data_IF_864611733449
#
_entry.id   IF_864611733449
#
_cell.length_a   1.000
_cell.length_b   1.000
_cell.length_c   1.000
_cell.angle_alpha   90.00
_cell.angle_beta   90.00
_cell.angle_gamma   90.00
#
_symmetry.space_group_name_H-M   'P 1'
#
loop_
_entity.id
_entity.type
_entity.pdbx_description
1 polymer ?
#
# COMPACT_ATOMS: atom_id res chain seq x y z
N UNK A 1 23.56 -1.55 -40.47
CA UNK A 1 21.77 -0.97 -39.47
C UNK A 1 21.69 -1.65 -38.18
N UNK A 2 22.03 -0.62 -38.10
CA UNK A 2 21.54 -0.52 -36.02
C UNK A 2 20.51 -1.57 -35.89
N UNK A 3 20.52 -2.61 -35.77
CA UNK A 3 19.40 -3.76 -35.43
C UNK A 3 18.63 -2.95 -33.54
N UNK A 4 17.89 -1.95 -34.39
CA UNK A 4 16.84 -1.70 -32.86
C UNK A 4 16.32 -2.84 -32.29
N UNK A 5 17.09 -3.37 -31.54
CA UNK A 5 16.42 -4.32 -30.54
C UNK A 5 15.08 -4.01 -29.75
N UNK A 6 13.92 -3.61 -30.14
CA UNK A 6 12.90 -3.76 -28.97
C UNK A 6 12.60 -4.77 -28.10
N UNK A 7 12.63 -4.54 -26.84
CA UNK A 7 11.77 -5.19 -25.85
C UNK A 7 10.24 -5.26 -25.11
N UNK A 8 9.74 -6.31 -24.75
CA UNK A 8 8.16 -6.29 -24.29
C UNK A 8 8.48 -5.88 -22.87
N UNK A 9 7.90 -5.16 -22.22
CA UNK A 9 7.80 -5.11 -20.73
C UNK A 9 6.89 -6.11 -20.25
N UNK A 10 7.29 -6.89 -19.39
CA UNK A 10 6.59 -7.88 -19.12
C UNK A 10 5.34 -8.26 -18.05
N UNK A 11 5.44 -6.62 -17.29
CA UNK A 11 4.28 -5.94 -16.19
C UNK A 11 3.22 -5.50 -16.73
N UNK A 12 3.31 -4.65 -18.09
CA UNK A 12 2.77 -3.71 -19.01
C UNK A 12 2.38 -4.38 -20.61
N UNK A 13 3.17 -5.44 -20.89
CA UNK A 13 3.42 -5.40 -22.04
C UNK A 13 3.69 -4.71 -23.44
N UNK A 14 3.73 -3.62 -23.22
CA UNK A 14 4.28 -2.67 -23.84
C UNK A 14 5.81 -3.01 -25.06
N UNK A 15 5.85 -2.09 -25.36
CA UNK A 15 7.44 -2.70 -26.20
C UNK A 15 7.78 -1.10 -25.57
N UNK A 16 9.11 -1.29 -26.04
CA UNK A 16 10.20 -0.51 -25.08
C UNK A 16 11.28 -0.56 -26.24
N UNK A 17 11.70 0.76 -25.77
CA UNK A 17 13.01 1.51 -26.46
C UNK A 17 14.19 1.40 -26.36
N UNK A 18 15.21 1.17 -26.52
CA UNK A 18 16.39 0.29 -25.92
C UNK A 18 17.44 1.13 -24.83
N UNK A 19 16.53 1.81 -24.47
CA UNK A 19 16.81 3.07 -23.21
C UNK A 19 15.93 2.72 -21.93
N UNK A 20 14.87 2.70 -22.00
CA UNK A 20 13.82 3.04 -20.85
C UNK A 20 12.92 1.41 -20.29
N UNK A 21 14.38 0.54 -19.77
CA UNK A 21 13.92 -0.79 -19.21
C UNK A 21 14.82 -0.78 -17.99
N UNK A 22 14.70 -1.60 -16.95
CA UNK A 22 15.33 -2.62 -16.16
C UNK A 22 14.98 -4.28 -16.07
N UNK A 23 15.95 -5.26 -15.61
CA UNK A 23 16.14 -6.16 -15.39
C UNK A 23 14.98 -6.64 -14.35
N UNK A 24 13.98 -7.80 -14.49
CA UNK A 24 13.46 -8.05 -13.21
C UNK A 24 14.57 -8.75 -12.35
N UNK A 25 15.63 -8.11 -11.47
CA UNK A 25 16.25 -8.85 -10.46
C UNK A 25 15.08 -9.46 -9.35
N UNK A 26 15.93 -10.05 -8.48
CA UNK A 26 15.64 -11.07 -7.24
C UNK A 26 14.01 -10.20 -6.60
N UNK A 27 15.29 -8.58 -5.65
CA UNK A 27 14.45 -8.00 -4.60
C UNK A 27 13.13 -7.72 -5.74
N UNK A 28 13.44 -7.13 -6.59
CA UNK A 28 11.84 -7.26 -7.71
C UNK A 28 10.99 -8.34 -8.03
N UNK A 29 11.07 -9.30 -7.91
CA UNK A 29 10.35 -10.59 -7.62
C UNK A 29 9.87 -10.38 -6.13
N UNK A 30 10.61 -10.19 -5.03
CA UNK A 30 9.68 -10.30 -3.64
C UNK A 30 9.03 -9.30 -3.49
N UNK A 31 9.51 -8.15 -4.03
CA UNK A 31 8.57 -7.09 -4.21
C UNK A 31 6.73 -7.51 -4.40
N UNK A 32 7.08 -7.98 -5.74
CA UNK A 32 5.86 -8.80 -6.68
C UNK A 32 5.08 -9.42 -5.50
N UNK A 33 6.13 -10.45 -4.79
CA UNK A 33 5.25 -11.18 -4.12
C UNK A 33 4.59 -10.64 -2.94
N UNK A 34 5.09 -9.88 -2.28
CA UNK A 34 4.48 -9.36 -1.59
C UNK A 34 3.22 -8.22 -1.74
N UNK A 35 3.00 -7.78 -3.30
CA UNK A 35 2.01 -7.23 -3.33
C UNK A 35 1.23 -8.53 -4.38
N UNK A 36 1.32 -9.69 -4.20
CA UNK A 36 0.30 -10.53 -4.44
C UNK A 36 0.64 -10.93 -6.12
N UNK A 37 1.59 -10.00 -7.14
CA UNK A 37 1.56 -9.92 -8.29
C UNK A 37 2.38 -11.31 -8.60
N UNK A 38 1.75 -12.49 -8.59
CA UNK A 38 1.95 -13.42 -8.97
C UNK A 38 2.65 -13.78 -10.60
N UNK A 39 3.66 -13.85 -11.03
CA UNK A 39 4.07 -13.64 -12.42
C UNK A 39 4.89 -15.05 -12.85
N UNK A 40 5.05 -15.45 -14.17
CA UNK A 40 6.13 -16.35 -14.19
C UNK A 40 6.81 -16.03 -15.14
N UNK A 41 8.25 -15.40 -14.50
CA UNK A 41 9.40 -14.75 -15.36
C UNK A 41 10.46 -15.81 -16.39
N UNK A 42 10.18 -16.81 -16.03
CA UNK A 42 11.09 -18.30 -16.32
C UNK A 42 10.07 -18.25 -17.92
N UNK A 43 9.11 -17.77 -18.72
CA UNK A 43 9.06 -18.10 -20.39
C UNK A 43 9.27 -17.25 -21.07
N UNK A 44 10.21 -16.08 -20.34
CA UNK A 44 10.35 -15.19 -21.61
C UNK A 44 12.63 -15.17 -21.12
N UNK A 45 13.06 -15.09 -22.17
CA UNK A 45 14.41 -15.03 -22.22
C UNK A 45 15.02 -13.46 -21.45
N UNK A 46 15.32 -13.51 -20.25
CA UNK A 46 15.70 -11.86 -19.97
C UNK A 46 14.35 -11.38 -20.13
N UNK A 47 13.54 -11.28 -19.02
CA UNK A 47 12.41 -10.00 -18.72
C UNK A 47 12.94 -9.38 -18.43
N UNK A 48 12.29 -8.40 -18.71
CA UNK A 48 12.74 -6.59 -18.69
C UNK A 48 11.34 -5.64 -17.82
N UNK A 49 11.39 -4.99 -17.22
CA UNK A 49 10.18 -4.04 -17.17
C UNK A 49 10.61 -2.23 -17.17
N UNK A 50 9.46 -1.84 -18.21
CA UNK A 50 9.94 -0.43 -18.29
C UNK A 50 9.94 0.29 -17.06
N UNK A 51 10.76 1.17 -17.08
CA UNK A 51 11.08 2.27 -16.23
C UNK A 51 9.18 2.95 -14.83
N UNK A 52 8.64 2.78 -15.94
CA UNK A 52 7.29 3.33 -15.45
C UNK A 52 6.57 2.38 -14.46
N UNK A 53 6.82 0.68 -14.99
CA UNK A 53 6.55 0.00 -14.54
C UNK A 53 7.25 -0.27 -12.70
N UNK A 54 8.62 -0.23 -13.43
CA UNK A 54 9.03 -0.26 -11.77
C UNK A 54 9.41 0.55 -11.02
N UNK A 55 9.26 1.88 -11.59
CA UNK A 55 8.46 3.13 -10.54
C UNK A 55 7.32 2.34 -9.54
N UNK A 56 5.88 2.28 -10.75
CA UNK A 56 4.80 1.79 -9.97
C UNK A 56 4.75 0.36 -9.07
N UNK A 57 5.62 -0.29 -8.92
CA UNK A 57 5.89 -1.58 -8.28
C UNK A 57 6.72 -1.04 -6.93
N UNK A 58 7.22 0.20 -6.70
CA UNK A 58 7.85 0.37 -6.03
C UNK A 58 7.16 1.24 -5.04
N UNK A 59 6.72 2.07 -5.67
CA UNK A 59 5.41 2.79 -4.78
C UNK A 59 4.41 1.97 -4.41
N UNK A 60 3.65 1.32 -4.97
CA UNK A 60 2.78 0.16 -4.02
C UNK A 60 3.35 -0.51 -3.66
N UNK A 61 4.67 -1.47 -3.30
CA UNK A 61 5.40 -1.76 -2.61
C UNK A 61 5.59 -0.70 -1.31
N UNK A 62 5.82 0.10 -1.17
CA UNK A 62 5.89 1.15 -0.12
C UNK A 62 5.33 1.59 0.69
N UNK A 63 3.93 1.96 -0.47
CA UNK A 63 2.42 2.08 0.26
C UNK A 63 2.46 0.72 1.35
N UNK A 64 2.21 -0.46 0.70
CA UNK A 64 1.79 -1.48 1.53
C UNK A 64 2.86 -1.45 2.52
N UNK A 65 3.64 -1.65 2.44
CA UNK A 65 4.74 -1.26 3.67
C UNK A 65 4.54 -0.85 5.02
N UNK A 66 4.06 0.46 4.18
CA UNK A 66 3.59 1.53 5.26
C UNK A 66 2.28 0.81 6.33
N UNK A 67 1.28 0.25 4.84
CA UNK A 67 0.35 -0.13 5.84
C UNK A 67 0.73 -0.85 6.73
N UNK A 68 1.58 -2.09 6.93
CA UNK A 68 1.96 -3.14 7.48
C UNK A 68 2.66 -2.58 9.01
N UNK A 69 3.78 -1.51 9.09
CA UNK A 69 4.05 -0.63 9.67
C UNK A 69 3.17 0.14 10.87
N UNK A 70 2.06 0.51 10.04
CA UNK A 70 1.12 1.03 10.90
C UNK A 70 0.25 -0.09 11.63
N UNK A 71 -0.30 -1.06 10.63
CA UNK A 71 -0.70 -2.51 11.60
C UNK A 71 -0.12 -2.93 12.81
N UNK A 72 1.04 -3.02 12.35
CA UNK A 72 1.92 -3.13 13.63
C UNK A 72 1.98 -2.40 14.80
N UNK A 73 2.03 -1.02 14.41
CA UNK A 73 1.85 -0.47 15.12
C UNK A 73 0.24 -0.21 16.41
N UNK A 74 -0.77 -0.44 15.63
CA UNK A 74 -1.64 -0.96 16.48
C UNK A 74 -2.37 -2.08 16.99
N UNK A 75 -1.29 -2.90 16.80
CA UNK A 75 -1.56 -4.61 16.72
C UNK A 75 -2.03 -4.73 18.82
N UNK A 76 -0.66 -3.86 19.44
CA UNK A 76 -0.50 -3.92 20.68
C UNK A 76 -1.40 -3.10 21.37
N UNK A 77 -2.28 -2.34 20.46
CA UNK A 77 -4.31 -1.71 21.49
C UNK A 77 -5.00 -2.27 21.14
N UNK A 78 -5.36 -3.08 20.49
CA UNK A 78 -6.35 -4.11 19.87
C UNK A 78 -6.65 -5.08 20.89
N UNK A 79 -5.22 -5.47 21.75
CA UNK A 79 -5.46 -6.58 22.79
C UNK A 79 -6.22 -5.94 23.77
N UNK A 80 -6.21 -4.99 24.20
CA UNK A 80 -6.59 -3.97 25.71
C UNK A 80 -8.01 -3.55 25.25
N UNK A 81 -8.53 -3.29 23.68
CA UNK A 81 -9.44 -2.27 23.38
C UNK A 81 -10.48 -3.08 22.33
N UNK A 82 -11.64 -2.98 22.96
CA UNK A 82 -12.74 -3.37 22.07
C UNK A 82 -12.27 -2.60 20.66
N UNK A 83 -12.40 -1.21 20.26
CA UNK A 83 -11.79 -0.15 19.42
C UNK A 83 -10.57 0.50 19.75
N UNK A 84 -9.66 0.64 18.62
CA UNK A 84 -8.25 1.42 18.82
C UNK A 84 -8.87 2.92 18.69
N UNK A 85 -8.46 3.62 19.27
CA UNK A 85 -8.13 5.13 19.00
C UNK A 85 -7.40 5.46 18.45
N UNK A 86 -7.05 5.78 16.99
CA UNK A 86 -6.02 6.02 16.15
C UNK A 86 -5.08 7.27 17.30
N UNK A 87 -5.62 8.03 17.38
CA UNK A 87 -4.83 9.11 18.09
C UNK A 87 -4.36 8.83 19.38
N UNK A 88 -4.65 8.35 20.37
CA UNK A 88 -3.44 7.30 21.42
C UNK A 88 -2.40 6.78 20.82
N UNK A 89 -2.66 5.73 19.94
CA UNK A 89 -1.48 5.22 18.91
C UNK A 89 -0.58 6.11 18.37
N UNK A 90 -1.24 7.31 17.04
CA UNK A 90 -0.41 8.33 16.68
C UNK A 90 0.10 8.84 17.94
N UNK A 91 -0.37 9.98 18.89
CA UNK A 91 0.85 10.50 19.99
C UNK A 91 1.83 9.37 20.66
N UNK A 92 1.48 8.63 21.35
CA UNK A 92 2.75 7.71 21.79
C UNK A 92 3.25 7.13 20.97
N UNK A 93 3.10 6.98 19.46
CA UNK A 93 3.96 6.93 18.32
C UNK A 93 5.54 8.18 18.53
N UNK A 94 4.35 9.25 17.67
CA UNK A 94 5.45 10.46 17.57
C UNK A 94 6.09 10.94 18.86
N UNK A 95 5.81 10.40 20.15
CA UNK A 95 6.58 10.72 21.52
C UNK A 95 5.55 12.39 21.62
N UNK A 96 4.28 12.72 21.42
CA UNK A 96 3.87 14.12 21.48
C UNK A 96 2.81 14.38 22.67
N UNK A 97 3.07 14.82 23.29
CA UNK A 97 2.13 14.80 24.72
C UNK A 97 0.95 15.38 24.86
N UNK A 98 0.18 14.69 25.27
CA UNK A 98 -1.58 14.34 25.72
C UNK A 98 -1.98 15.97 25.36
N UNK A 99 -1.27 16.94 25.77
CA UNK A 99 -1.75 18.30 25.49
C UNK A 99 -1.47 18.93 23.55
N UNK A 100 -0.65 18.49 22.97
CA UNK A 100 -0.89 19.15 21.51
C UNK A 100 -2.33 18.48 20.74
N UNK A 101 -3.08 20.28 20.82
CA UNK A 101 -4.58 20.09 20.18
C UNK A 101 -4.59 19.67 18.97
N UNK A 102 -4.88 18.50 17.82
CA UNK A 102 -4.92 17.65 16.79
C UNK A 102 -6.34 18.34 16.36
N UNK A 103 -7.02 19.53 16.51
CA UNK A 103 -8.08 19.94 16.41
C UNK A 103 -8.45 20.29 14.90
N UNK A 104 -7.64 20.70 13.81
CA UNK A 104 -7.85 20.21 12.73
C UNK A 104 -7.20 19.35 11.72
N UNK A 105 -6.67 18.42 12.41
CA UNK A 105 -6.14 17.16 11.48
C UNK A 105 -6.85 16.12 11.63
N UNK A 106 -6.74 15.18 10.57
CA UNK A 106 -7.43 13.42 11.01
C UNK A 106 -5.99 12.89 10.77
N UNK A 107 -6.02 11.96 11.49
CA UNK A 107 -4.88 10.74 11.15
C UNK A 107 -4.93 9.59 10.14
N UNK A 108 -4.68 9.71 9.09
CA UNK A 108 -4.61 8.39 7.95
C UNK A 108 -4.65 7.31 8.80
N UNK A 109 -5.28 6.40 8.74
CA UNK A 109 -4.94 4.89 9.27
C UNK A 109 -4.37 4.38 8.47
N UNK A 110 -3.84 4.71 7.17
CA UNK A 110 -3.02 3.85 5.90
C UNK A 110 -1.85 4.31 6.70
N UNK A 111 -1.29 5.29 6.99
CA UNK A 111 -0.22 5.67 6.81
C UNK A 111 0.04 6.83 8.39
N UNK A 112 -0.43 6.77 9.00
CA UNK A 112 -0.40 7.29 10.45
C UNK A 112 0.03 8.88 10.32
N UNK A 113 -0.18 9.82 9.04
CA UNK A 113 0.01 10.90 8.79
C UNK A 113 -0.98 11.81 9.38
N UNK A 114 -0.86 12.81 9.58
CA UNK A 114 -1.47 14.33 9.85
C UNK A 114 -2.64 14.48 8.15
N UNK A 115 -3.61 14.19 8.22
CA UNK A 115 -4.29 15.03 6.64
C UNK A 115 -5.07 16.50 7.66
N UNK A 116 -5.07 17.00 6.59
CA UNK A 116 -5.90 18.37 6.69
C UNK A 116 -7.53 18.03 6.40
N UNK A 117 -8.47 18.40 7.20
CA UNK A 117 -9.89 17.97 7.42
C UNK A 117 -10.21 18.05 6.06
N UNK A 118 -10.37 19.05 4.57
CA UNK A 118 -11.01 18.84 3.78
C UNK A 118 -10.14 17.82 2.77
N UNK A 119 -8.92 17.63 3.51
CA UNK A 119 -8.30 16.20 2.07
C UNK A 119 -8.53 15.25 3.01
N UNK A 120 -9.46 14.60 3.82
CA UNK A 120 -9.55 13.59 4.15
C UNK A 120 -10.50 12.80 3.63
N UNK A 121 -10.12 11.55 3.00
CA UNK A 121 -11.39 10.38 2.57
C UNK A 121 -11.83 9.37 3.56
N UNK A 122 -12.76 9.39 4.31
CA UNK A 122 -13.72 8.04 4.73
C UNK A 122 -13.18 6.75 4.04
N UNK A 123 -12.66 5.88 4.69
CA UNK A 123 -12.54 4.48 4.28
C UNK A 123 -13.99 3.51 4.57
N UNK A 124 -14.91 4.14 5.07
CA UNK A 124 -16.02 3.12 6.58
C UNK A 124 -17.06 3.61 6.18
N UNK A 125 -17.31 4.83 5.79
CA UNK A 125 -18.87 5.64 5.43
C UNK A 125 -19.38 4.93 4.30
N UNK A 126 -20.60 4.58 4.34
CA UNK A 126 -21.38 3.54 3.44
C UNK A 126 -21.91 4.03 2.08
N UNK A 127 -20.91 5.23 2.42
CA UNK A 127 -20.95 6.44 0.98
C UNK A 127 -19.06 6.51 0.47
N UNK A 128 -18.55 5.94 0.96
CA UNK A 128 -17.05 6.05 0.27
C UNK A 128 -17.31 5.34 -0.84
N UNK A 129 -16.65 5.84 -1.97
CA UNK A 129 -16.35 5.12 -3.28
C UNK A 129 -16.70 3.44 -2.93
N UNK A 130 -17.18 2.86 -3.35
CA UNK A 130 -17.27 1.82 -3.71
C UNK A 130 -16.03 1.27 -4.06
N UNK A 131 -15.30 2.22 -5.15
CA UNK A 131 -14.02 1.62 -5.42
C UNK A 131 -12.91 2.00 -4.42
N UNK A 132 -13.49 2.53 -3.81
CA UNK A 132 -11.98 2.99 -2.68
C UNK A 132 -11.75 1.57 -1.60
N UNK A 133 -12.89 1.18 -1.11
CA UNK A 133 -13.23 0.06 0.05
C UNK A 133 -12.60 -0.89 -0.55
N UNK A 134 -13.16 -1.33 -2.02
CA UNK A 134 -13.30 -2.89 -2.95
C UNK A 134 -11.21 -2.35 -3.29
N UNK A 135 -10.47 -1.16 -3.60
CA UNK A 135 -9.34 -1.19 -3.58
C UNK A 135 -8.52 -1.39 -2.51
N UNK A 136 -8.99 -0.77 -1.20
CA UNK A 136 -8.28 -1.62 0.08
C UNK A 136 -8.34 -3.06 0.19
N UNK A 137 -9.58 -3.27 0.07
CA UNK A 137 -9.69 -5.01 0.48
C UNK A 137 -9.53 -5.67 -0.79
N UNK A 138 -8.93 -5.34 -1.95
CA UNK A 138 -7.99 -6.14 -2.92
C UNK A 138 -6.41 -5.94 -2.71
N UNK A 139 -5.83 -4.56 -2.71
CA UNK A 139 -4.87 -4.37 -2.02
C UNK A 139 -3.59 -5.05 -0.87
N UNK A 140 -4.64 -5.06 0.16
CA UNK A 140 -4.67 -4.86 1.18
C UNK A 140 -5.46 -6.00 2.05
N UNK A 141 -5.46 -7.37 1.74
CA UNK A 141 -6.83 -8.57 1.76
C UNK A 141 -6.31 -8.28 3.82
N UNK A 142 -4.91 -8.16 4.28
CA UNK A 142 -4.53 -8.72 5.43
C UNK A 142 -5.04 -7.52 6.63
N UNK A 143 -5.29 -6.44 6.39
CA UNK A 143 -5.80 -5.26 6.84
C UNK A 143 -7.35 -5.44 7.02
N UNK A 144 -7.49 -5.67 8.67
CA UNK A 144 -8.72 -6.10 9.03
C UNK A 144 -9.33 -4.71 9.48
N UNK A 145 -9.89 -3.82 8.70
CA UNK A 145 -10.61 -2.57 9.21
C UNK A 145 -11.86 -2.54 9.27
N UNK A 146 -12.37 -3.72 9.39
CA UNK A 146 -13.55 -3.74 10.10
C UNK A 146 -13.65 -4.23 11.25
N UNK A 147 -14.03 -3.63 12.42
CA UNK A 147 -14.49 -3.91 13.50
C UNK A 147 -14.83 -5.20 13.38
N UNK A 148 -14.49 -6.36 14.65
CA UNK A 148 -15.27 -7.34 14.33
C UNK A 148 -16.44 -6.91 14.64
N UNK A 149 -17.74 -6.97 13.82
CA UNK A 149 -19.52 -6.97 14.15
C UNK A 149 -19.28 -8.52 14.70
N UNK A 150 -19.60 -8.42 16.47
CA UNK A 150 -20.40 -8.62 17.67
C UNK A 150 -20.83 -10.56 16.39
N UNK A 151 -21.00 -11.51 16.43
CA UNK A 151 -21.93 -12.21 16.53
C UNK A 151 -22.48 -12.32 17.10
N UNK A 152 -23.94 -12.08 17.46
CA UNK A 152 -24.72 -12.24 18.09
C UNK A 152 -25.02 -13.90 18.06
N UNK A 153 -24.47 -14.21 19.28
CA UNK A 153 -25.03 -15.39 19.60
C UNK A 153 -25.65 -15.41 21.02
#
# INVERSE_FOLDING_TARGET
MASNKTKICRLCIKLISTSNFEAIEEIRMDMLDVLLINMNFNISKEPVACNGCVETVQNCFDFKSTCFYVDDCIMPFKQNYVKVDISQVFRKKMKISEEIKLEYHQICRLCMALIENDSFKSITKAKSDIWVTNMVHTCLPELQLKGASCGSE
#
